data_IF_193090157073
#
_entry.id   IF_193090157073
#
_cell.length_a   1.000
_cell.length_b   1.000
_cell.length_c   1.000
_cell.angle_alpha   90.00
_cell.angle_beta   90.00
_cell.angle_gamma   90.00
#
_symmetry.space_group_name_H-M   'P 1'
#
loop_
_entity.id
_entity.type
_entity.pdbx_description
1 polymer ?
2 water ?
#
# COMPACT_ATOMS: atom_id res chain seq x y z
N UNK A 2 -16.81 8.72 -25.78
CA UNK A 2 -16.93 10.03 -25.03
C UNK A 2 -17.76 9.89 -23.76
N UNK A 3 -18.87 9.16 -23.82
CA UNK A 3 -19.74 8.97 -22.64
C UNK A 3 -18.98 8.18 -21.57
N UNK A 4 -18.22 7.17 -21.97
CA UNK A 4 -17.42 6.40 -20.99
C UNK A 4 -16.35 7.31 -20.39
N UNK A 5 -15.73 8.18 -21.19
CA UNK A 5 -14.69 9.12 -20.72
C UNK A 5 -15.29 10.02 -19.64
N UNK A 6 -16.52 10.49 -19.86
CA UNK A 6 -17.22 11.36 -18.88
C UNK A 6 -17.52 10.56 -17.62
N UNK A 7 -17.97 9.30 -17.77
CA UNK A 7 -18.29 8.40 -16.63
C UNK A 7 -17.03 8.16 -15.81
N UNK A 8 -15.88 8.01 -16.48
CA UNK A 8 -14.59 7.82 -15.78
C UNK A 8 -14.28 9.05 -14.95
N UNK A 9 -14.45 10.25 -15.53
CA UNK A 9 -14.17 11.51 -14.82
C UNK A 9 -15.06 11.60 -13.57
N UNK A 10 -16.34 11.27 -13.68
CA UNK A 10 -17.29 11.36 -12.55
C UNK A 10 -16.89 10.33 -11.50
N UNK A 11 -16.48 9.14 -11.91
CA UNK A 11 -16.02 8.12 -10.94
C UNK A 11 -14.72 8.57 -10.24
N UNK A 12 -13.79 9.19 -10.98
CA UNK A 12 -12.52 9.66 -10.39
C UNK A 12 -12.83 10.73 -9.31
N UNK A 13 -13.81 11.59 -9.57
CA UNK A 13 -14.23 12.62 -8.59
C UNK A 13 -14.82 11.94 -7.37
N UNK A 14 -15.66 10.92 -7.56
CA UNK A 14 -16.31 10.17 -6.47
C UNK A 14 -15.24 9.50 -5.62
N UNK A 15 -14.20 8.95 -6.23
CA UNK A 15 -13.07 8.32 -5.51
C UNK A 15 -12.39 9.37 -4.62
N UNK A 16 -12.13 10.57 -5.18
CA UNK A 16 -11.51 11.64 -4.36
C UNK A 16 -12.41 11.99 -3.18
N UNK A 17 -13.71 12.13 -3.40
CA UNK A 17 -14.69 12.47 -2.33
C UNK A 17 -14.63 11.38 -1.24
N UNK A 18 -14.54 10.11 -1.63
CA UNK A 18 -14.46 9.00 -0.67
C UNK A 18 -13.12 9.04 0.09
N UNK A 19 -12.03 9.33 -0.60
CA UNK A 19 -10.70 9.41 0.03
C UNK A 19 -10.70 10.55 1.08
N UNK A 21 -13.44 11.57 2.70
CA UNK A 21 -14.24 11.04 3.83
C UNK A 21 -13.40 10.09 4.70
N UNK A 22 -12.63 9.19 4.09
CA UNK A 22 -11.80 8.23 4.85
C UNK A 22 -10.79 8.98 5.71
N UNK A 23 -10.13 9.99 5.13
CA UNK A 23 -9.14 10.81 5.87
C UNK A 23 -9.82 11.43 7.11
N UNK A 24 -11.03 11.99 6.94
CA UNK A 24 -11.75 12.65 8.05
C UNK A 24 -12.12 11.62 9.12
N UNK A 25 -12.53 10.43 8.66
CA UNK A 25 -12.90 9.33 9.57
C UNK A 25 -11.68 8.89 10.40
N UNK A 26 -10.53 8.72 9.74
CA UNK A 26 -9.28 8.27 10.37
C UNK A 26 -8.81 9.31 11.39
N UNK A 27 -8.99 10.60 11.09
CA UNK A 27 -8.63 11.69 12.02
C UNK A 27 -9.52 11.62 13.27
N UNK A 28 -10.82 11.37 13.07
CA UNK A 28 -11.79 11.25 14.17
C UNK A 28 -11.41 10.04 15.03
N UNK A 29 -10.96 8.94 14.43
CA UNK A 29 -10.56 7.72 15.18
C UNK A 29 -9.31 8.03 16.02
N UNK A 30 -8.35 8.73 15.42
CA UNK A 30 -7.05 9.07 16.06
C UNK A 30 -7.28 10.12 17.16
N UNK A 31 -8.24 11.04 16.96
CA UNK A 31 -8.54 12.16 17.87
C UNK A 31 -9.43 11.70 19.01
N UNK B 2 -8.46 -2.90 21.77
CA UNK B 2 -9.33 -4.11 21.78
C UNK B 2 -9.69 -4.57 20.39
N UNK B 3 -10.73 -5.41 20.29
CA UNK B 3 -11.18 -6.05 19.03
C UNK B 3 -11.44 -4.97 17.98
N UNK B 4 -12.01 -3.84 18.38
CA UNK B 4 -12.38 -2.79 17.39
C UNK B 4 -11.09 -2.19 16.82
N UNK B 5 -10.06 -2.00 17.63
CA UNK B 5 -8.77 -1.46 17.19
C UNK B 5 -8.19 -2.37 16.11
N UNK B 6 -8.30 -3.69 16.29
CA UNK B 6 -7.81 -4.68 15.33
C UNK B 6 -8.64 -4.59 14.04
N UNK B 7 -9.96 -4.46 14.18
CA UNK B 7 -10.89 -4.35 13.03
C UNK B 7 -10.54 -3.09 12.23
N UNK B 8 -10.22 -2.00 12.91
CA UNK B 8 -9.87 -0.73 12.25
C UNK B 8 -8.58 -0.93 11.45
N UNK B 9 -7.58 -1.59 12.03
CA UNK B 9 -6.29 -1.86 11.35
C UNK B 9 -6.56 -2.68 10.09
N UNK B 10 -7.40 -3.71 10.17
CA UNK B 10 -7.69 -4.59 9.02
C UNK B 10 -8.41 -3.78 7.94
N UNK B 11 -9.32 -2.89 8.33
CA UNK B 11 -10.04 -2.05 7.37
C UNK B 11 -9.07 -1.06 6.72
N UNK B 12 -8.16 -0.47 7.49
CA UNK B 12 -7.18 0.51 6.95
C UNK B 12 -6.29 -0.20 5.91
N UNK B 13 -5.91 -1.46 6.17
CA UNK B 13 -5.11 -2.24 5.19
C UNK B 13 -5.94 -2.46 3.92
N UNK B 14 -7.21 -2.82 4.06
CA UNK B 14 -8.12 -3.06 2.93
C UNK B 14 -8.26 -1.78 2.09
N UNK B 15 -8.36 -0.62 2.74
CA UNK B 15 -8.42 0.69 2.05
C UNK B 15 -7.14 0.89 1.23
N UNK B 16 -5.97 0.61 1.81
CA UNK B 16 -4.68 0.74 1.06
C UNK B 16 -4.69 -0.20 -0.15
N UNK B 17 -5.12 -1.45 -0.02
CA UNK B 17 -5.18 -2.43 -1.14
C UNK B 17 -6.11 -1.91 -2.23
N UNK B 18 -7.25 -1.29 -1.84
CA UNK B 18 -8.17 -0.72 -2.84
C UNK B 18 -7.53 0.49 -3.54
N UNK B 19 -6.87 1.35 -2.79
CA UNK B 19 -6.18 2.53 -3.35
C UNK B 19 -5.10 2.07 -4.35
N UNK B 21 -5.22 -0.77 -6.09
CA UNK B 21 -5.98 -1.25 -7.26
C UNK B 21 -6.46 -0.07 -8.13
N UNK B 22 -6.99 0.98 -7.51
CA UNK B 22 -7.51 2.14 -8.25
C UNK B 22 -6.36 2.80 -9.01
N UNK B 23 -5.21 2.99 -8.37
CA UNK B 23 -4.03 3.60 -9.01
C UNK B 23 -3.62 2.76 -10.23
N UNK B 24 -3.64 1.43 -10.14
CA UNK B 24 -3.27 0.51 -11.26
C UNK B 24 -4.30 0.63 -12.39
N UNK B 25 -5.56 0.72 -12.01
CA UNK B 25 -6.67 0.87 -12.98
C UNK B 25 -6.53 2.19 -13.73
N UNK B 26 -6.31 3.28 -13.01
CA UNK B 26 -6.18 4.64 -13.58
C UNK B 26 -4.99 4.67 -14.54
N UNK B 27 -3.87 4.02 -14.18
CA UNK B 27 -2.70 3.93 -15.08
C UNK B 27 -3.11 3.19 -16.37
N UNK B 28 -3.84 2.10 -16.24
CA UNK B 28 -4.27 1.29 -17.42
C UNK B 28 -5.18 2.17 -18.30
N UNK B 29 -6.04 2.98 -17.72
CA UNK B 29 -6.93 3.89 -18.49
C UNK B 29 -6.10 4.94 -19.21
N UNK B 30 -5.12 5.52 -18.53
CA UNK B 30 -4.26 6.61 -19.06
C UNK B 30 -3.27 6.01 -20.07
N UNK B 31 -2.77 4.81 -19.79
CA UNK B 31 -1.67 4.15 -20.53
C UNK B 31 -2.20 3.47 -21.76
N UNK C 2 -9.05 -7.14 -24.39
CA UNK C 2 -7.69 -6.55 -24.46
C UNK C 2 -7.19 -6.09 -23.10
N UNK C 3 -6.11 -5.32 -23.06
CA UNK C 3 -5.45 -5.00 -21.78
C UNK C 3 -6.42 -4.22 -20.90
N UNK C 4 -7.13 -3.24 -21.47
CA UNK C 4 -8.00 -2.38 -20.63
C UNK C 4 -9.15 -3.21 -20.06
N UNK C 5 -9.72 -4.12 -20.84
CA UNK C 5 -10.83 -4.98 -20.37
C UNK C 5 -10.34 -5.82 -19.20
N UNK C 6 -9.11 -6.33 -19.28
CA UNK C 6 -8.51 -7.14 -18.21
C UNK C 6 -8.30 -6.26 -16.98
N UNK C 7 -7.82 -5.04 -17.17
CA UNK C 7 -7.58 -4.07 -16.08
C UNK C 7 -8.91 -3.76 -15.39
N UNK C 8 -9.98 -3.61 -16.17
CA UNK C 8 -11.32 -3.33 -15.58
C UNK C 8 -11.74 -4.54 -14.71
N UNK C 9 -11.56 -5.75 -15.20
CA UNK C 9 -11.94 -6.97 -14.45
C UNK C 9 -11.17 -7.02 -13.12
N UNK C 10 -9.86 -6.74 -13.14
CA UNK C 10 -9.05 -6.74 -11.90
C UNK C 10 -9.55 -5.64 -10.95
N UNK C 11 -9.88 -4.46 -11.47
CA UNK C 11 -10.41 -3.35 -10.63
C UNK C 11 -11.76 -3.74 -10.02
N UNK C 12 -12.62 -4.42 -10.79
CA UNK C 12 -13.95 -4.83 -10.30
C UNK C 12 -13.76 -5.85 -9.16
N UNK C 13 -12.78 -6.75 -9.29
CA UNK C 13 -12.49 -7.73 -8.22
C UNK C 13 -12.00 -6.98 -6.98
N UNK C 14 -11.12 -5.98 -7.16
CA UNK C 14 -10.57 -5.18 -6.05
C UNK C 14 -11.71 -4.46 -5.32
N UNK C 15 -12.67 -3.92 -6.06
CA UNK C 15 -13.85 -3.24 -5.47
C UNK C 15 -14.62 -4.26 -4.61
N UNK C 16 -14.85 -5.47 -5.13
CA UNK C 16 -15.59 -6.50 -4.34
C UNK C 16 -14.85 -6.78 -3.03
N UNK C 17 -13.54 -6.97 -3.09
CA UNK C 17 -12.71 -7.25 -1.88
C UNK C 17 -12.83 -6.08 -0.90
N UNK C 18 -12.84 -4.83 -1.39
CA UNK C 18 -12.99 -3.64 -0.52
C UNK C 18 -14.38 -3.59 0.11
N UNK C 19 -15.41 -3.87 -0.67
CA UNK C 19 -16.80 -3.87 -0.18
C UNK C 19 -16.94 -4.95 0.92
N UNK C 21 -14.43 -6.00 2.87
CA UNK C 21 -13.72 -5.41 4.04
C UNK C 21 -14.60 -4.38 4.76
N UNK C 22 -15.27 -3.50 4.03
CA UNK C 22 -16.16 -2.48 4.67
C UNK C 22 -17.27 -3.20 5.46
N UNK C 23 -17.91 -4.21 4.85
CA UNK C 23 -18.98 -4.98 5.52
C UNK C 23 -18.45 -5.58 6.82
N UNK C 24 -17.26 -6.16 6.80
CA UNK C 24 -16.65 -6.83 7.99
C UNK C 24 -16.36 -5.77 9.04
N UNK C 25 -15.90 -4.60 8.61
CA UNK C 25 -15.59 -3.48 9.51
C UNK C 25 -16.87 -2.99 10.20
N UNK C 26 -17.93 -2.79 9.41
CA UNK C 26 -19.23 -2.30 9.90
C UNK C 26 -19.81 -3.31 10.89
N UNK C 27 -19.71 -4.61 10.59
CA UNK C 27 -20.14 -5.72 11.48
C UNK C 27 -19.38 -5.62 12.82
N UNK C 28 -18.07 -5.38 12.78
CA UNK C 28 -17.23 -5.26 13.99
C UNK C 28 -17.65 -4.03 14.81
N UNK C 29 -17.96 -2.92 14.14
CA UNK C 29 -18.43 -1.68 14.81
C UNK C 29 -19.78 -1.95 15.49
N UNK C 30 -20.70 -2.62 14.79
CA UNK C 30 -22.08 -2.86 15.25
C UNK C 30 -22.10 -3.97 16.30
N UNK C 31 -21.16 -4.91 16.26
CA UNK C 31 -21.02 -6.00 17.25
C UNK C 31 -20.39 -5.49 18.54
N UNK D 2 -19.31 9.21 21.58
CA UNK D 2 -18.88 10.65 21.38
C UNK D 2 -18.75 11.02 19.92
N UNK D 3 -17.77 11.87 19.63
CA UNK D 3 -17.46 12.42 18.28
C UNK D 3 -17.20 11.26 17.31
N UNK D 4 -16.55 10.20 17.76
CA UNK D 4 -16.21 9.06 16.87
C UNK D 4 -17.50 8.40 16.37
N UNK D 5 -18.52 8.26 17.20
CA UNK D 5 -19.81 7.62 16.78
C UNK D 5 -20.44 8.44 15.65
N UNK D 6 -20.36 9.77 15.77
CA UNK D 6 -20.91 10.68 14.74
C UNK D 6 -20.06 10.54 13.48
N UNK D 7 -18.73 10.48 13.63
CA UNK D 7 -17.79 10.36 12.50
C UNK D 7 -18.07 9.04 11.77
N UNK D 8 -18.39 7.99 12.50
CA UNK D 8 -18.72 6.69 11.88
C UNK D 8 -19.96 6.86 11.00
N UNK D 9 -21.00 7.51 11.53
CA UNK D 9 -22.24 7.74 10.74
C UNK D 9 -21.91 8.50 9.45
N UNK D 10 -21.05 9.52 9.52
CA UNK D 10 -20.70 10.35 8.33
C UNK D 10 -19.92 9.49 7.33
N UNK D 11 -19.01 8.67 7.83
CA UNK D 11 -18.19 7.78 6.99
C UNK D 11 -19.10 6.74 6.33
N UNK D 12 -20.09 6.20 7.05
CA UNK D 12 -21.01 5.20 6.48
C UNK D 12 -21.78 5.85 5.32
N UNK D 13 -22.18 7.12 5.46
CA UNK D 13 -22.90 7.83 4.38
C UNK D 13 -21.97 7.99 3.17
N UNK D 14 -20.72 8.37 3.42
CA UNK D 14 -19.68 8.54 2.37
C UNK D 14 -19.48 7.21 1.63
N UNK D 15 -19.41 6.10 2.35
CA UNK D 15 -19.29 4.75 1.74
C UNK D 15 -20.49 4.50 0.82
N UNK D 16 -21.71 4.75 1.28
CA UNK D 16 -22.91 4.50 0.45
C UNK D 16 -22.83 5.32 -0.84
N UNK D 17 -22.44 6.60 -0.74
CA UNK D 17 -22.31 7.49 -1.92
C UNK D 17 -21.28 6.91 -2.88
N UNK D 18 -20.15 6.43 -2.36
CA UNK D 18 -19.07 5.87 -3.19
C UNK D 18 -19.55 4.56 -3.86
N UNK D 19 -20.24 3.72 -3.12
CA UNK D 19 -20.78 2.45 -3.66
C UNK D 19 -21.78 2.78 -4.80
N UNK D 21 -21.67 5.58 -6.66
CA UNK D 21 -20.81 6.01 -7.79
C UNK D 21 -20.22 4.80 -8.54
N UNK D 22 -19.70 3.80 -7.81
CA UNK D 22 -19.13 2.60 -8.46
C UNK D 22 -20.20 1.90 -9.30
N UNK D 23 -21.40 1.74 -8.78
CA UNK D 23 -22.52 1.11 -9.53
C UNK D 23 -22.76 1.87 -10.83
N UNK D 24 -22.75 3.21 -10.80
CA UNK D 24 -23.02 4.02 -12.00
C UNK D 24 -21.86 3.82 -12.97
N UNK D 25 -20.65 3.76 -12.45
CA UNK D 25 -19.44 3.62 -13.28
C UNK D 25 -19.49 2.28 -14.00
N UNK D 26 -19.81 1.22 -13.28
CA UNK D 26 -19.89 -0.16 -13.82
C UNK D 26 -20.96 -0.23 -14.92
N UNK D 27 -22.12 0.41 -14.72
CA UNK D 27 -23.17 0.44 -15.75
C UNK D 27 -22.64 1.18 -16.99
N UNK D 28 -21.92 2.29 -16.82
CA UNK D 28 -21.34 3.06 -17.94
C UNK D 28 -20.32 2.19 -18.69
N UNK D 29 -19.51 1.40 -17.98
CA UNK D 29 -18.52 0.50 -18.61
C UNK D 29 -19.27 -0.55 -19.45
N UNK D 30 -20.35 -1.11 -18.90
CA UNK D 30 -21.16 -2.18 -19.54
C UNK D 30 -21.96 -1.60 -20.71
N UNK D 31 -22.49 -0.39 -20.55
CA UNK D 31 -23.45 0.25 -21.47
C UNK D 31 -22.74 0.88 -22.66
N UNK E 2 8.68 -6.07 -23.15
CA UNK E 2 8.69 -7.49 -22.65
C UNK E 2 7.91 -7.67 -21.34
N UNK E 3 7.84 -8.94 -20.88
CA UNK E 3 7.36 -9.44 -19.54
C UNK E 3 8.02 -8.68 -18.39
N UNK E 4 9.13 -8.02 -18.68
CA UNK E 4 9.86 -7.23 -17.67
C UNK E 4 8.96 -6.11 -17.16
N UNK E 5 8.15 -5.50 -18.04
CA UNK E 5 7.22 -4.41 -17.65
C UNK E 5 6.25 -4.95 -16.59
N UNK E 6 5.76 -6.17 -16.77
CA UNK E 6 4.84 -6.81 -15.80
C UNK E 6 5.59 -7.07 -14.50
N UNK E 7 6.82 -7.57 -14.58
CA UNK E 7 7.66 -7.85 -13.38
C UNK E 7 7.90 -6.55 -12.61
N UNK E 8 8.11 -5.45 -13.31
CA UNK E 8 8.33 -4.14 -12.66
C UNK E 8 7.08 -3.72 -11.91
N UNK E 9 5.91 -3.88 -12.53
CA UNK E 9 4.62 -3.55 -11.87
C UNK E 9 4.47 -4.38 -10.59
N UNK E 10 4.78 -5.68 -10.66
CA UNK E 10 4.72 -6.60 -9.49
C UNK E 10 5.64 -6.10 -8.39
N UNK E 11 6.85 -5.74 -8.75
CA UNK E 11 7.87 -5.28 -7.79
C UNK E 11 7.44 -3.94 -7.17
N UNK E 12 6.86 -3.04 -7.96
CA UNK E 12 6.42 -1.72 -7.46
C UNK E 12 5.33 -1.94 -6.40
N UNK E 13 4.43 -2.91 -6.62
CA UNK E 13 3.37 -3.23 -5.63
C UNK E 13 4.02 -3.77 -4.36
N UNK E 14 5.01 -4.65 -4.49
CA UNK E 14 5.74 -5.24 -3.34
C UNK E 14 6.41 -4.14 -2.54
N UNK E 15 7.03 -3.17 -3.22
CA UNK E 15 7.67 -2.02 -2.54
C UNK E 15 6.62 -1.27 -1.70
N UNK E 16 5.45 -0.95 -2.31
CA UNK E 16 4.41 -0.21 -1.56
C UNK E 16 4.01 -1.01 -0.32
N UNK E 17 3.86 -2.33 -0.44
CA UNK E 17 3.46 -3.22 0.69
C UNK E 17 4.51 -3.10 1.81
N UNK E 18 5.79 -3.16 1.42
CA UNK E 18 6.90 -3.10 2.37
C UNK E 18 6.93 -1.71 3.02
N UNK E 19 6.79 -0.64 2.25
CA UNK E 19 6.83 0.74 2.78
C UNK E 19 5.68 0.91 3.80
N UNK E 21 4.34 -1.62 5.51
CA UNK E 21 4.75 -2.38 6.72
C UNK E 21 5.74 -1.58 7.59
N UNK E 22 6.73 -0.93 6.96
CA UNK E 22 7.71 -0.11 7.71
C UNK E 22 6.99 1.00 8.47
N UNK E 23 6.06 1.70 7.83
CA UNK E 23 5.27 2.77 8.47
C UNK E 23 4.56 2.22 9.72
N UNK E 24 3.96 1.02 9.61
CA UNK E 24 3.21 0.41 10.73
C UNK E 24 4.18 0.09 11.85
N UNK E 25 5.34 -0.42 11.48
CA UNK E 25 6.38 -0.79 12.48
C UNK E 25 6.87 0.45 13.21
N UNK E 26 7.17 1.52 12.47
CA UNK E 26 7.70 2.78 13.04
C UNK E 26 6.66 3.39 13.99
N UNK E 27 5.37 3.24 13.66
CA UNK E 27 4.26 3.76 14.49
C UNK E 27 4.22 2.99 15.80
N UNK E 28 4.45 1.68 15.75
CA UNK E 28 4.50 0.81 16.94
C UNK E 28 5.71 1.18 17.80
N UNK E 29 6.85 1.50 17.20
CA UNK E 29 8.06 1.92 17.95
C UNK E 29 7.79 3.27 18.63
N UNK E 30 7.20 4.22 17.90
CA UNK E 30 6.95 5.60 18.41
C UNK E 30 5.83 5.56 19.45
N UNK E 31 4.83 4.70 19.25
CA UNK E 31 3.65 4.60 20.12
C UNK E 31 3.98 3.87 21.39
N UNK F 2 4.38 -8.05 24.33
CA UNK F 2 3.68 -6.76 24.20
C UNK F 2 3.49 -6.34 22.76
N UNK F 3 2.97 -5.13 22.57
CA UNK F 3 2.57 -4.61 21.23
C UNK F 3 3.82 -4.50 20.36
N UNK F 4 4.93 -3.98 20.88
CA UNK F 4 6.12 -3.73 20.03
C UNK F 4 6.69 -5.06 19.57
N UNK F 5 6.73 -6.06 20.44
CA UNK F 5 7.28 -7.40 20.08
C UNK F 5 6.44 -8.00 18.94
N UNK F 6 5.13 -7.81 19.01
CA UNK F 6 4.20 -8.32 17.97
C UNK F 6 4.45 -7.54 16.68
N UNK F 7 4.62 -6.21 16.77
CA UNK F 7 4.88 -5.35 15.59
C UNK F 7 6.20 -5.77 14.93
N UNK F 8 7.19 -6.14 15.72
CA UNK F 8 8.49 -6.59 15.18
C UNK F 8 8.28 -7.89 14.39
N UNK F 9 7.51 -8.83 14.96
CA UNK F 9 7.23 -10.11 14.25
C UNK F 9 6.55 -9.82 12.89
N UNK F 10 5.55 -8.94 12.86
CA UNK F 10 4.81 -8.61 11.61
C UNK F 10 5.77 -7.91 10.62
N UNK F 11 6.67 -7.06 11.10
CA UNK F 11 7.67 -6.37 10.25
C UNK F 11 8.68 -7.38 9.68
N UNK F 12 9.11 -8.35 10.49
CA UNK F 12 10.07 -9.38 10.03
C UNK F 12 9.42 -10.18 8.90
N UNK F 13 8.12 -10.49 9.02
CA UNK F 13 7.40 -11.24 7.96
C UNK F 13 7.34 -10.39 6.69
N UNK F 14 7.03 -9.09 6.85
CA UNK F 14 6.94 -8.15 5.71
C UNK F 14 8.31 -8.07 5.00
N UNK F 15 9.40 -8.03 5.76
CA UNK F 15 10.77 -7.98 5.20
C UNK F 15 11.01 -9.24 4.36
N UNK F 16 10.64 -10.41 4.88
CA UNK F 16 10.81 -11.66 4.12
C UNK F 16 9.99 -11.61 2.82
N UNK F 17 8.76 -11.09 2.89
CA UNK F 17 7.89 -11.01 1.69
C UNK F 17 8.56 -10.11 0.66
N UNK F 18 9.12 -8.98 1.11
CA UNK F 18 9.79 -8.02 0.23
C UNK F 18 11.07 -8.65 -0.37
N UNK F 19 11.83 -9.39 0.43
CA UNK F 19 13.07 -10.05 -0.03
C UNK F 19 12.71 -11.07 -1.13
N UNK F 21 9.99 -10.81 -3.09
CA UNK F 21 9.66 -10.01 -4.30
C UNK F 21 10.94 -9.52 -5.01
N UNK F 22 11.93 -9.04 -4.27
CA UNK F 22 13.20 -8.56 -4.87
C UNK F 22 13.87 -9.71 -5.63
N UNK F 23 13.93 -10.91 -5.05
CA UNK F 23 14.51 -12.10 -5.72
C UNK F 23 13.79 -12.35 -7.07
N UNK F 24 12.46 -12.32 -7.08
CA UNK F 24 11.65 -12.59 -8.29
C UNK F 24 11.88 -11.47 -9.30
N UNK F 25 12.01 -10.22 -8.84
CA UNK F 25 12.29 -9.05 -9.71
C UNK F 25 13.67 -9.20 -10.36
N UNK F 26 14.69 -9.54 -9.57
CA UNK F 26 16.08 -9.66 -10.05
C UNK F 26 16.16 -10.74 -11.13
N UNK F 27 15.44 -11.85 -10.93
CA UNK F 27 15.41 -12.96 -11.91
C UNK F 27 14.79 -12.45 -13.22
N UNK F 28 13.69 -11.68 -13.14
CA UNK F 28 13.00 -11.10 -14.31
C UNK F 28 13.94 -10.11 -15.03
N UNK F 29 14.72 -9.31 -14.28
CA UNK F 29 15.69 -8.35 -14.87
C UNK F 29 16.76 -9.13 -15.64
N UNK F 30 17.26 -10.22 -15.06
CA UNK F 30 18.37 -11.03 -15.63
C UNK F 30 17.88 -11.78 -16.87
N UNK F 31 16.63 -12.24 -16.87
CA UNK F 31 16.11 -12.98 -18.03
C UNK F 31 14.73 -13.55 -17.80
N UNK G 2 21.41 1.17 -21.15
CA UNK G 2 22.12 2.44 -20.87
C UNK G 2 21.85 2.88 -19.44
N UNK G 3 21.11 3.98 -19.28
CA UNK G 3 20.90 4.61 -17.96
C UNK G 3 20.13 3.66 -17.04
N UNK G 4 19.13 2.94 -17.56
CA UNK G 4 18.31 2.04 -16.72
C UNK G 4 19.18 0.92 -16.15
N UNK G 5 20.09 0.37 -16.95
CA UNK G 5 20.98 -0.74 -16.51
C UNK G 5 21.85 -0.23 -15.36
N UNK G 6 22.34 1.00 -15.46
CA UNK G 6 23.17 1.64 -14.41
C UNK G 6 22.31 1.85 -13.17
N UNK G 7 21.07 2.31 -13.35
CA UNK G 7 20.12 2.57 -12.24
C UNK G 7 19.85 1.24 -11.52
N UNK G 8 19.71 0.14 -12.26
CA UNK G 8 19.46 -1.18 -11.67
C UNK G 8 20.66 -1.57 -10.80
N UNK G 9 21.87 -1.38 -11.31
CA UNK G 9 23.10 -1.73 -10.55
C UNK G 9 23.11 -0.94 -9.24
N UNK G 10 22.83 0.36 -9.30
CA UNK G 10 22.83 1.23 -8.10
C UNK G 10 21.74 0.78 -7.12
N UNK G 11 20.57 0.41 -7.62
CA UNK G 11 19.44 -0.09 -6.78
C UNK G 11 19.82 -1.43 -6.14
N UNK G 12 20.49 -2.32 -6.86
CA UNK G 12 20.89 -3.64 -6.34
C UNK G 12 21.87 -3.42 -5.17
N UNK G 13 22.76 -2.42 -5.30
CA UNK G 13 23.72 -2.12 -4.22
C UNK G 13 22.93 -1.59 -3.02
N UNK G 14 21.96 -0.69 -3.26
CA UNK G 14 21.13 -0.08 -2.20
C UNK G 14 20.37 -1.19 -1.47
N UNK G 15 19.83 -2.17 -2.18
CA UNK G 15 19.15 -3.34 -1.59
C UNK G 15 20.12 -4.10 -0.66
N UNK G 16 21.34 -4.38 -1.11
CA UNK G 16 22.33 -5.10 -0.27
C UNK G 16 22.60 -4.28 0.99
N UNK G 17 22.70 -2.96 0.85
CA UNK G 17 23.02 -2.07 1.99
C UNK G 17 21.88 -2.14 2.99
N UNK G 18 20.66 -2.14 2.48
CA UNK G 18 19.46 -2.21 3.33
C UNK G 18 19.38 -3.58 4.02
N UNK G 19 19.63 -4.65 3.31
CA UNK G 19 19.59 -6.02 3.86
C UNK G 19 20.64 -6.14 4.99
N UNK G 21 21.74 -3.51 6.81
CA UNK G 21 21.17 -2.74 7.93
C UNK G 21 20.09 -3.54 8.68
N UNK G 22 19.19 -4.24 7.97
CA UNK G 22 18.13 -5.06 8.61
C UNK G 22 18.78 -6.15 9.46
N UNK G 23 19.81 -6.83 8.95
CA UNK G 23 20.53 -7.87 9.72
C UNK G 23 21.08 -7.27 11.02
N UNK G 24 21.73 -6.10 10.94
CA UNK G 24 22.28 -5.39 12.13
C UNK G 24 21.14 -5.07 13.10
N UNK G 25 20.02 -4.58 12.58
CA UNK G 25 18.85 -4.19 13.41
C UNK G 25 18.32 -5.42 14.14
N UNK G 26 18.15 -6.53 13.43
CA UNK G 26 17.61 -7.78 13.99
C UNK G 26 18.55 -8.29 15.10
N UNK G 27 19.85 -8.17 14.93
CA UNK G 27 20.81 -8.56 15.99
C UNK G 27 20.67 -7.62 17.20
N UNK G 28 20.52 -6.31 16.97
CA UNK G 28 20.33 -5.30 18.03
C UNK G 28 19.01 -5.59 18.79
N UNK G 29 17.99 -6.07 18.09
CA UNK G 29 16.68 -6.40 18.72
C UNK G 29 16.91 -7.52 19.73
N UNK G 30 17.69 -8.54 19.35
CA UNK G 30 17.99 -9.68 20.27
C UNK G 30 18.91 -9.23 21.40
N UNK G 31 19.85 -8.33 21.13
CA UNK G 31 20.73 -7.70 22.13
C UNK G 31 21.89 -8.60 22.53
N UNK H 2 19.46 4.23 25.19
CA UNK H 2 20.00 2.86 25.26
C UNK H 2 20.50 2.35 23.92
N UNK H 3 21.11 1.15 23.92
CA UNK H 3 21.70 0.60 22.68
C UNK H 3 20.59 0.36 21.67
N UNK H 4 19.43 -0.17 22.10
CA UNK H 4 18.38 -0.54 21.13
C UNK H 4 17.82 0.74 20.49
N UNK H 5 17.66 1.82 21.27
CA UNK H 5 17.13 3.10 20.74
C UNK H 5 18.08 3.61 19.66
N UNK H 6 19.38 3.49 19.88
CA UNK H 6 20.40 3.92 18.91
C UNK H 6 20.31 3.04 17.66
N UNK H 7 20.15 1.72 17.85
CA UNK H 7 20.04 0.75 16.73
C UNK H 7 18.80 1.08 15.90
N UNK H 8 17.71 1.46 16.55
CA UNK H 8 16.47 1.82 15.84
C UNK H 8 16.74 3.06 14.99
N UNK H 9 17.40 4.08 15.55
CA UNK H 9 17.72 5.32 14.79
C UNK H 9 18.55 4.97 13.55
N UNK H 10 19.55 4.08 13.68
CA UNK H 10 20.46 3.68 12.57
C UNK H 10 19.64 2.92 11.51
N UNK H 11 18.69 2.08 11.93
CA UNK H 11 17.80 1.34 11.01
C UNK H 11 16.84 2.29 10.30
N UNK H 12 16.30 3.29 11.01
CA UNK H 12 15.35 4.26 10.41
C UNK H 12 16.09 5.04 9.32
N UNK H 13 17.36 5.40 9.56
CA UNK H 13 18.16 6.12 8.54
C UNK H 13 18.37 5.21 7.32
N UNK H 14 18.69 3.93 7.56
CA UNK H 14 18.92 2.94 6.49
C UNK H 14 17.64 2.81 5.65
N UNK H 15 16.48 2.76 6.29
CA UNK H 15 15.17 2.69 5.58
C UNK H 15 15.02 3.93 4.68
N UNK H 16 15.29 5.13 5.22
CA UNK H 16 15.15 6.37 4.39
C UNK H 16 16.08 6.28 3.18
N UNK H 17 17.33 5.80 3.37
CA UNK H 17 18.31 5.68 2.27
C UNK H 17 17.75 4.73 1.22
N UNK H 18 17.18 3.62 1.66
CA UNK H 18 16.61 2.61 0.73
C UNK H 18 15.39 3.19 -0.01
N UNK H 19 14.53 3.88 0.69
CA UNK H 19 13.31 4.48 0.08
C UNK H 19 13.75 5.52 -0.98
N UNK H 21 16.69 5.41 -2.58
CA UNK H 21 17.21 4.61 -3.72
C UNK H 21 16.07 4.08 -4.60
N UNK H 22 14.99 3.56 -4.00
CA UNK H 22 13.85 3.04 -4.79
C UNK H 22 13.24 4.17 -5.63
N UNK H 23 13.03 5.34 -5.04
CA UNK H 23 12.50 6.51 -5.77
C UNK H 23 13.39 6.84 -6.98
N UNK H 24 14.71 6.83 -6.78
CA UNK H 24 15.70 7.15 -7.84
C UNK H 24 15.63 6.08 -8.94
N UNK H 25 15.45 4.82 -8.55
CA UNK H 25 15.35 3.67 -9.50
C UNK H 25 14.06 3.81 -10.32
N UNK H 26 12.95 4.10 -9.67
CA UNK H 26 11.63 4.20 -10.33
C UNK H 26 11.66 5.37 -11.32
N UNK H 27 12.31 6.47 -10.95
CA UNK H 27 12.47 7.64 -11.84
C UNK H 27 13.26 7.23 -13.09
N UNK H 28 14.35 6.47 -12.91
CA UNK H 28 15.20 5.98 -14.02
C UNK H 28 14.37 5.07 -14.93
N UNK H 29 13.51 4.23 -14.36
CA UNK H 29 12.64 3.33 -15.17
C UNK H 29 11.66 4.18 -15.98
N UNK H 30 11.06 5.19 -15.36
CA UNK H 30 10.02 6.05 -15.98
C UNK H 30 10.67 6.97 -17.03
N UNK H 31 11.90 7.44 -16.76
CA UNK H 31 12.64 8.39 -17.60
C UNK H 31 13.26 7.71 -18.80
#
# INVERSE_FOLDING_TARGET
XGEFAQAYKEFAKAYKEFAXAYKEFAQAYKGX
XGEFAQAYKEFAKAYKEFAXAYKEFAQAYKGX
XGEFAQAYKEFAKAYKEFAXAYKEFAQAYKGX
XGEFAQAYKEFAKAYKEFAXAYKEFAQAYKGX
XGEFAQAYKEFAKAYKEFAXAYKEFAQAYKGX
XGEFAQAYKEFAKAYKEFAXAYKEFAQAYKGX
XGEFAQAYKEFAKAYKEFAXAYKEFAQAYKGX
XGEFAQAYKEFAKAYKEFAXAYKEFAQAYKGX
#
